data_IF_297892531300
#
_entry.id   IF_297892531300
#
_cell.length_a   1.000
_cell.length_b   1.000
_cell.length_c   1.000
_cell.angle_alpha   90.00
_cell.angle_beta   90.00
_cell.angle_gamma   90.00
#
_symmetry.space_group_name_H-M   'P 1'
#
loop_
_entity.id
_entity.type
_entity.pdbx_description
1 polymer ?
#
# COMPACT_ATOMS: atom_id res chain seq x y z
N UNK A 1 -10.72 26.56 3.79
CA UNK A 1 -10.81 26.27 5.25
C UNK A 1 -9.92 25.38 6.10
N UNK A 2 -8.82 25.98 6.60
CA UNK A 2 -7.80 25.32 7.06
C UNK A 2 -8.36 24.20 7.76
N UNK A 3 -7.87 23.24 8.55
CA UNK A 3 -8.42 21.88 9.02
C UNK A 3 -7.04 22.30 10.29
N UNK A 4 -7.78 22.75 11.42
CA UNK A 4 -6.44 22.60 12.45
C UNK A 4 -6.43 21.38 13.06
N UNK A 5 -4.91 21.09 12.46
CA UNK A 5 -4.52 19.42 13.49
C UNK A 5 -4.34 20.00 14.91
N UNK A 6 -5.18 19.57 16.02
CA UNK A 6 -4.61 19.43 17.05
C UNK A 6 -3.71 19.37 18.07
N UNK A 7 -3.04 19.63 18.60
CA UNK A 7 -1.69 19.59 19.36
C UNK A 7 -1.91 18.35 19.78
N UNK A 8 -0.40 17.55 19.48
CA UNK A 8 0.14 16.26 19.84
C UNK A 8 0.78 15.57 21.01
N UNK A 9 -0.07 16.79 21.93
CA UNK A 9 -0.16 16.50 23.51
C UNK A 9 -0.09 14.80 24.17
N UNK A 10 -1.19 14.16 23.70
CA UNK A 10 -0.93 12.66 24.08
C UNK A 10 0.26 11.88 23.94
N UNK A 11 1.01 11.86 22.23
CA UNK A 11 2.14 11.40 22.11
C UNK A 11 3.16 12.34 22.93
N UNK A 12 3.21 13.37 23.42
CA UNK A 12 3.91 14.03 24.20
C UNK A 12 3.90 13.39 25.67
N UNK A 13 3.02 12.80 26.03
CA UNK A 13 2.61 12.46 27.64
C UNK A 13 3.43 11.28 27.74
N UNK A 14 2.39 10.38 26.49
CA UNK A 14 3.84 9.03 26.61
C UNK A 14 4.86 8.92 26.33
N UNK A 15 5.32 9.76 25.77
CA UNK A 15 6.96 9.71 25.52
C UNK A 15 7.40 10.11 26.93
N UNK A 16 6.99 10.74 27.82
CA UNK A 16 7.18 11.59 29.05
C UNK A 16 7.14 10.32 29.79
N UNK A 17 6.08 9.69 30.14
CA UNK A 17 5.98 8.28 31.06
C UNK A 17 6.56 7.24 30.36
N UNK A 18 7.07 6.84 28.97
CA UNK A 18 8.34 5.83 29.07
C UNK A 18 9.67 6.36 29.43
N UNK A 19 9.93 7.53 28.98
CA UNK A 19 11.12 7.95 29.89
C UNK A 19 11.13 8.01 31.27
N UNK A 20 10.39 8.49 32.06
CA UNK A 20 10.18 8.18 33.71
C UNK A 20 10.52 6.53 34.21
N UNK A 21 9.56 5.50 33.09
CA UNK A 21 9.66 4.28 33.41
C UNK A 21 11.07 3.30 33.40
N UNK A 22 11.75 3.85 31.85
CA UNK A 22 13.09 3.19 31.53
C UNK A 22 14.05 4.12 32.66
N UNK A 23 14.04 5.42 33.22
CA UNK A 23 14.55 5.83 34.27
C UNK A 23 14.41 5.29 35.54
N UNK A 24 13.35 4.84 35.92
CA UNK A 24 13.37 4.11 37.28
C UNK A 24 13.64 2.60 37.16
N UNK A 25 13.07 2.26 36.27
CA UNK A 25 14.19 0.54 36.01
C UNK A 25 15.75 0.48 36.36
N UNK A 26 15.55 -0.51 36.63
CA UNK A 26 17.81 -0.49 37.40
C UNK A 26 18.11 -1.12 36.00
N UNK A 27 19.29 -0.42 35.86
CA UNK A 27 20.08 0.30 35.25
C UNK A 27 20.52 -1.37 34.09
N UNK A 28 20.60 -2.32 34.91
CA UNK A 28 20.97 -3.66 34.22
C UNK A 28 19.80 -4.48 33.72
N UNK A 29 18.54 -4.13 33.87
CA UNK A 29 17.41 -4.28 33.13
C UNK A 29 17.34 -3.84 31.99
N UNK A 30 18.06 -2.55 31.98
CA UNK A 30 17.21 -1.57 30.54
C UNK A 30 18.41 -2.06 29.37
N UNK A 31 19.24 -2.37 29.69
CA UNK A 31 20.48 -3.14 28.89
C UNK A 31 19.98 -4.75 27.77
N UNK A 32 19.43 -5.69 28.60
CA UNK A 32 19.10 -6.64 28.21
C UNK A 32 17.54 -6.51 27.43
N UNK A 33 17.11 -5.56 27.90
CA UNK A 33 15.75 -5.30 27.37
C UNK A 33 15.69 -4.66 25.58
N UNK A 34 16.64 -3.77 25.65
CA UNK A 34 17.14 -3.20 24.84
C UNK A 34 18.15 -3.81 23.54
N UNK A 35 18.51 -5.23 24.08
CA UNK A 35 19.34 -6.06 23.34
C UNK A 35 18.05 -7.38 22.75
N UNK A 36 17.70 -7.45 23.81
CA UNK A 36 16.20 -8.24 23.17
C UNK A 36 15.22 -7.68 22.28
N UNK A 37 15.18 -6.22 22.43
CA UNK A 37 14.13 -5.55 21.59
C UNK A 37 15.08 -5.63 19.82
N UNK A 38 15.93 -5.30 20.29
CA UNK A 38 17.08 -5.62 19.20
C UNK A 38 17.50 -6.83 18.39
N UNK A 39 17.36 -7.96 19.14
CA UNK A 39 17.20 -9.14 18.55
C UNK A 39 15.71 -9.87 18.23
N UNK A 40 15.17 -9.21 18.44
CA UNK A 40 13.85 -9.27 18.02
C UNK A 40 13.68 -8.37 16.86
N UNK A 41 13.78 -7.49 16.50
CA UNK A 41 14.26 -6.66 14.99
C UNK A 41 14.62 -7.45 14.03
N UNK A 42 16.19 -8.34 14.39
CA UNK A 42 16.78 -8.73 13.66
C UNK A 42 15.93 -10.32 13.23
N UNK A 43 15.51 -11.04 14.28
CA UNK A 43 14.74 -12.49 14.43
C UNK A 43 13.63 -12.64 13.43
N UNK A 44 12.74 -11.07 13.75
CA UNK A 44 11.48 -11.28 13.00
C UNK A 44 11.22 -10.50 12.10
N UNK A 45 12.16 -9.56 11.28
CA UNK A 45 12.39 -8.45 10.21
C UNK A 45 11.23 -9.09 9.38
N UNK A 46 11.12 -10.49 8.69
CA UNK A 46 10.29 -11.00 8.17
C UNK A 46 8.90 -11.06 8.52
N UNK A 47 8.59 -11.10 9.30
CA UNK A 47 7.30 -11.23 9.70
C UNK A 47 6.64 -9.83 10.76
N UNK A 48 7.66 -8.43 10.71
CA UNK A 48 7.03 -7.30 11.13
C UNK A 48 6.79 -6.64 10.03
N UNK A 49 5.47 -6.31 9.97
CA UNK A 49 4.57 -5.36 9.47
C UNK A 49 5.38 -3.50 9.17
N UNK A 50 5.57 -3.28 8.50
CA UNK A 50 6.70 -1.78 8.38
C UNK A 50 6.44 -0.55 9.28
N UNK A 51 5.16 -0.42 9.97
CA UNK A 51 4.63 0.38 11.09
C UNK A 51 5.21 -0.24 12.58
N UNK A 52 5.40 -1.60 12.43
CA UNK A 52 5.93 -2.17 14.06
C UNK A 52 7.71 -2.18 14.05
N UNK A 53 8.10 -2.33 12.95
CA UNK A 53 9.39 -1.67 12.49
C UNK A 53 9.91 -0.01 12.74
N UNK A 54 8.96 0.87 12.37
CA UNK A 54 9.33 2.29 12.32
C UNK A 54 8.77 2.67 13.81
N UNK A 55 8.45 1.66 15.18
CA UNK A 55 7.92 1.59 16.55
C UNK A 55 9.35 1.28 17.36
N UNK A 56 9.69 0.11 16.67
CA UNK A 56 10.48 -0.24 17.53
C UNK A 56 12.38 0.52 16.97
N UNK A 57 12.27 1.08 16.04
CA UNK A 57 13.56 1.91 15.36
C UNK A 57 13.26 2.88 16.19
N UNK A 58 12.27 3.67 16.83
CA UNK A 58 11.63 5.04 17.50
C UNK A 58 11.91 4.57 19.13
N UNK A 59 11.64 3.28 19.33
CA UNK A 59 11.97 2.93 20.82
C UNK A 59 13.52 3.19 21.00
N UNK A 60 14.34 1.96 19.82
CA UNK A 60 15.84 2.22 20.04
C UNK A 60 16.51 3.42 20.42
N UNK A 61 16.06 4.39 19.52
CA UNK A 61 16.63 5.50 19.29
C UNK A 61 16.34 6.76 20.57
N UNK A 62 15.26 6.50 21.26
CA UNK A 62 15.10 6.97 22.41
C UNK A 62 15.13 6.26 23.56
N UNK A 63 15.47 5.08 23.57
CA UNK A 63 15.49 4.29 25.05
C UNK A 63 17.26 4.60 25.50
N UNK A 64 18.29 4.67 24.53
CA UNK A 64 19.27 4.98 24.35
C UNK A 64 20.20 5.78 25.64
N UNK A 65 19.27 7.26 25.41
CA UNK A 65 19.27 8.61 26.71
C UNK A 65 18.49 8.16 27.57
N UNK A 66 17.32 7.31 27.63
CA UNK A 66 17.18 7.16 29.26
C UNK A 66 17.83 5.68 29.96
N UNK A 67 18.88 4.96 29.33
CA UNK A 67 19.82 4.35 29.97
C UNK A 67 20.89 4.55 30.18
N UNK A 68 21.26 5.98 29.09
CA UNK A 68 22.43 6.65 29.66
C UNK A 68 22.17 7.83 31.15
N UNK A 69 20.90 7.82 31.48
CA UNK A 69 20.39 9.05 32.34
C UNK A 69 19.95 8.19 33.40
N UNK A 70 19.74 6.94 33.45
CA UNK A 70 19.82 5.80 34.71
C UNK A 70 21.05 5.31 35.32
N UNK A 71 22.06 5.77 34.09
CA UNK A 71 23.16 4.93 33.97
C UNK A 71 23.95 6.33 35.05
N UNK A 72 24.14 7.78 34.41
CA UNK A 72 24.33 8.88 35.50
C UNK A 72 24.05 8.84 36.64
N UNK A 73 22.51 8.34 36.76
CA UNK A 73 21.98 8.57 38.40
C UNK A 73 22.34 7.01 39.42
N UNK A 74 22.54 6.26 38.29
CA UNK A 74 23.36 4.97 39.25
C UNK A 74 24.43 4.83 39.68
N UNK A 75 26.12 5.45 38.76
CA UNK A 75 27.05 5.42 39.42
C UNK A 75 27.55 6.98 39.87
N UNK A 76 26.60 8.28 40.58
CA UNK A 76 27.05 9.20 40.53
C UNK A 76 27.85 9.95 40.71
N UNK A 77 27.95 11.16 39.97
CA UNK A 77 28.60 12.13 39.43
C UNK A 77 30.11 11.78 39.86
N UNK A 78 30.79 10.80 39.60
CA UNK A 78 32.36 10.45 40.08
C UNK A 78 33.17 10.62 38.52
N UNK A 79 34.26 10.89 37.99
CA UNK A 79 35.03 10.89 37.21
C UNK A 79 34.85 9.80 36.19
N UNK A 80 34.30 8.69 36.98
CA UNK A 80 33.92 7.30 36.43
C UNK A 80 32.84 6.67 35.36
N UNK A 81 31.89 7.97 36.14
CA UNK A 81 30.67 7.64 35.83
C UNK A 81 30.29 8.52 34.32
N UNK A 82 31.21 9.18 33.83
CA UNK A 82 31.43 10.49 32.68
C UNK A 82 32.04 9.31 31.61
N UNK A 83 32.99 8.74 32.37
CA UNK A 83 33.61 7.22 31.45
C UNK A 83 32.96 6.44 31.23
N UNK A 84 32.32 6.08 31.96
CA UNK A 84 31.24 4.77 31.57
C UNK A 84 30.28 5.09 30.67
N UNK A 85 29.23 6.69 30.58
CA UNK A 85 28.69 7.06 30.20
C UNK A 85 28.87 7.47 29.20
N UNK A 86 30.30 8.32 28.57
CA UNK A 86 30.92 7.99 27.07
C UNK A 86 31.16 6.86 26.13
N UNK A 87 31.70 5.76 27.16
CA UNK A 87 31.56 4.38 26.52
C UNK A 87 30.37 3.94 26.03
N UNK A 88 29.32 3.80 26.65
CA UNK A 88 27.92 3.30 26.81
C UNK A 88 27.20 4.61 25.35
N UNK A 89 27.74 5.73 25.20
CA UNK A 89 27.11 6.47 24.34
C UNK A 89 27.99 6.17 22.95
N UNK A 90 29.23 5.98 22.84
CA UNK A 90 30.14 5.38 22.06
C UNK A 90 29.58 4.21 21.15
N UNK A 91 29.57 2.95 22.42
CA UNK A 91 28.65 1.82 22.01
C UNK A 91 27.30 1.53 21.44
N UNK A 92 26.47 2.19 21.97
CA UNK A 92 25.22 2.48 21.50
C UNK A 92 25.56 3.32 20.00
N UNK A 93 25.65 4.25 19.50
CA UNK A 93 26.09 4.78 18.50
C UNK A 93 26.67 3.90 17.71
N UNK A 94 27.64 3.22 17.64
CA UNK A 94 28.22 2.75 17.01
C UNK A 94 27.34 1.60 16.71
N UNK A 95 26.69 0.90 17.80
CA UNK A 95 25.78 -0.25 17.40
C UNK A 95 24.70 0.21 16.04
N UNK A 96 24.36 1.49 16.62
CA UNK A 96 23.16 2.43 15.31
C UNK A 96 23.66 2.61 14.70
N UNK A 97 24.76 2.84 13.85
CA UNK A 97 25.55 3.24 12.94
C UNK A 97 25.76 2.10 12.62
N UNK A 98 26.31 1.24 13.18
CA UNK A 98 26.18 -0.44 12.69
C UNK A 98 25.11 -0.98 12.06
N UNK A 99 23.63 -0.51 12.33
CA UNK A 99 22.62 -1.51 12.69
C UNK A 99 22.15 -0.17 11.12
N UNK A 100 22.39 0.88 10.66
CA UNK A 100 22.08 1.65 9.86
C UNK A 100 22.84 1.33 8.51
N UNK A 101 24.30 0.82 9.09
CA UNK A 101 24.99 0.54 7.70
C UNK A 101 24.44 -1.04 7.13
N UNK A 102 24.30 -1.72 8.39
CA UNK A 102 23.70 -3.28 7.57
C UNK A 102 22.11 -2.84 7.16
N UNK A 103 21.44 -2.34 7.62
CA UNK A 103 19.98 -1.89 7.46
C UNK A 103 20.08 -1.48 5.58
N UNK A 104 21.14 -0.52 5.27
CA UNK A 104 20.91 -0.37 4.25
C UNK A 104 21.99 -1.23 3.23
N UNK A 105 22.78 -2.01 3.80
CA UNK A 105 23.25 -3.00 2.70
C UNK A 105 22.74 -4.39 2.28
N UNK A 106 21.66 -3.91 3.59
CA UNK A 106 20.80 -5.51 3.19
C UNK A 106 19.46 -5.16 2.25
N UNK A 107 18.94 -3.51 2.00
CA UNK A 107 18.61 -3.16 1.11
C UNK A 107 18.95 -3.45 -0.41
N UNK A 108 20.49 -2.77 -0.26
CA UNK A 108 21.48 -2.51 -1.49
C UNK A 108 21.49 -3.91 -1.89
N UNK A 109 21.37 -5.27 -1.40
CA UNK A 109 21.54 -6.48 -2.00
C UNK A 109 19.57 -6.99 -2.37
N UNK A 110 19.70 -6.09 -3.28
CA UNK A 110 18.73 -6.85 -4.60
C UNK A 110 19.66 -7.48 -5.40
N UNK A 111 18.95 -8.67 -6.38
CA UNK A 111 20.08 -9.25 -6.92
C UNK A 111 21.13 -8.52 -7.48
N UNK A 112 22.47 -9.90 -7.44
CA UNK A 112 23.56 -9.43 -7.96
C UNK A 112 23.89 -8.03 -9.23
N UNK A 113 24.05 -6.95 -8.68
CA UNK A 113 24.02 -5.76 -10.04
C UNK A 113 24.89 -6.83 -11.12
N UNK A 114 24.30 -6.56 -12.04
CA UNK A 114 25.17 -6.51 -13.50
C UNK A 114 26.40 -5.52 -13.74
N UNK A 115 27.57 -5.69 -14.38
CA UNK A 115 28.78 -4.89 -14.38
C UNK A 115 28.59 -3.53 -14.44
N UNK A 116 29.40 -2.66 -13.42
CA UNK A 116 28.71 -1.47 -13.68
C UNK A 116 29.09 -0.80 -14.87
N UNK A 117 27.37 -0.46 -15.19
CA UNK A 117 27.50 0.85 -16.23
C UNK A 117 27.84 2.15 -15.91
N UNK A 118 28.97 2.42 -17.07
CA UNK A 118 29.76 3.70 -17.34
C UNK A 118 28.84 4.67 -17.25
N UNK A 119 28.83 5.88 -16.75
CA UNK A 119 28.47 7.43 -16.63
C UNK A 119 27.39 7.50 -18.09
N UNK A 120 27.65 7.30 -19.08
CA UNK A 120 26.47 6.94 -20.66
C UNK A 120 25.40 6.71 -19.92
N UNK A 121 25.57 5.06 -19.89
CA UNK A 121 23.90 4.32 -19.38
C UNK A 121 23.30 4.40 -18.39
N UNK A 122 23.37 5.22 -17.43
CA UNK A 122 23.32 5.80 -16.12
C UNK A 122 22.31 7.06 -16.79
N UNK A 123 22.47 7.98 -17.52
CA UNK A 123 21.91 9.56 -18.33
C UNK A 123 20.49 8.43 -18.80
N UNK A 124 20.90 6.76 -19.59
CA UNK A 124 19.63 6.38 -20.70
C UNK A 124 19.06 5.72 -19.61
N UNK A 125 19.20 5.07 -18.26
CA UNK A 125 18.78 4.60 -17.62
C UNK A 125 16.86 5.29 -17.05
N UNK A 126 16.43 4.39 -17.15
CA UNK A 126 15.09 4.85 -16.59
C UNK A 126 14.76 5.39 -15.50
N UNK A 127 14.72 6.70 -14.77
CA UNK A 127 14.22 6.62 -13.40
C UNK A 127 13.11 6.28 -12.84
N UNK A 128 13.17 5.55 -12.15
CA UNK A 128 11.66 5.62 -12.10
C UNK A 128 11.32 3.66 -11.75
N UNK A 129 10.49 3.19 -10.88
CA UNK A 129 10.17 1.84 -10.86
C UNK A 129 10.14 1.39 -12.67
N UNK A 130 10.15 0.24 -13.26
CA UNK A 130 9.46 -0.10 -14.53
C UNK A 130 7.97 0.05 -14.93
N UNK A 131 8.17 1.00 -15.58
CA UNK A 131 6.88 1.48 -16.00
C UNK A 131 6.43 0.88 -17.29
N UNK A 132 5.18 -0.01 -16.93
CA UNK A 132 4.40 -0.40 -18.33
C UNK A 132 3.05 0.69 -18.83
N UNK A 133 3.62 0.58 -20.02
CA UNK A 133 2.50 1.28 -21.32
C UNK A 133 1.70 0.50 -21.16
N UNK A 134 0.40 1.22 -20.34
CA UNK A 134 -0.52 0.16 -21.28
C UNK A 134 -1.68 0.89 -21.96
N UNK A 135 -1.61 0.26 -22.64
CA UNK A 135 -2.51 -0.15 -24.12
C UNK A 135 -4.10 -0.36 -23.89
N UNK A 136 -4.80 0.52 -23.73
CA UNK A 136 -6.19 0.07 -23.17
C UNK A 136 -6.58 0.11 -25.31
N UNK A 137 -7.62 -1.70 -24.96
CA UNK A 137 -8.57 -1.78 -25.88
C UNK A 137 -9.42 -1.11 -25.95
N UNK A 138 -10.01 -0.26 -27.44
CA UNK A 138 -11.11 0.60 -27.23
C UNK A 138 -12.68 -0.12 -27.12
N UNK A 139 -13.44 0.33 -26.02
CA UNK A 139 -14.97 0.02 -25.79
C UNK A 139 -15.53 0.44 -27.24
N UNK A 140 -16.28 -1.50 -27.76
CA UNK A 140 -17.48 -1.29 -28.42
C UNK A 140 -18.66 -1.09 -27.56
N UNK A 141 -19.34 -0.23 -27.81
CA UNK A 141 -20.38 0.07 -27.41
C UNK A 141 -21.84 -0.48 -28.33
N UNK A 142 -22.07 -1.47 -27.81
CA UNK A 142 -23.69 -2.26 -28.55
C UNK A 142 -24.87 -1.15 -28.34
N UNK A 143 -25.87 -0.86 -29.17
CA UNK A 143 -27.10 -0.31 -29.22
C UNK A 143 -28.12 -1.42 -28.50
N UNK A 144 -28.43 -1.58 -27.74
CA UNK A 144 -29.21 -2.84 -27.23
C UNK A 144 -30.46 -2.38 -27.21
N UNK A 145 -31.23 -1.99 -29.10
CA UNK A 145 -32.38 -2.17 -29.34
C UNK A 145 -32.97 -3.10 -29.85
N UNK A 146 -33.15 -3.90 -29.32
CA UNK A 146 -33.07 -5.61 -29.59
C UNK A 146 -32.17 -6.75 -29.04
N UNK A 147 -31.31 -7.85 -29.71
CA UNK A 147 -31.03 -9.02 -29.04
C UNK A 147 -29.30 -8.35 -29.55
N UNK A 148 -28.51 -8.81 -28.86
CA UNK A 148 -27.28 -9.29 -28.35
C UNK A 148 -26.57 -10.55 -28.30
N UNK A 149 -25.38 -10.09 -29.59
CA UNK A 149 -25.05 -11.92 -29.07
C UNK A 149 -23.95 -12.30 -27.77
N UNK A 150 -24.26 -13.12 -26.89
CA UNK A 150 -23.72 -13.59 -26.45
C UNK A 150 -22.17 -13.90 -26.63
N UNK A 151 -20.82 -13.43 -26.35
CA UNK A 151 -19.96 -14.19 -26.65
C UNK A 151 -19.73 -15.78 -25.76
N UNK A 152 -20.03 -16.26 -24.63
CA UNK A 152 -19.76 -17.39 -24.44
C UNK A 152 -21.48 -18.34 -24.33
N UNK A 153 -22.10 -17.46 -25.74
CA UNK A 153 -23.07 -18.64 -26.32
C UNK A 153 -24.63 -18.18 -25.51
N UNK A 154 -25.66 -17.99 -26.84
CA UNK A 154 -27.12 -17.98 -26.54
C UNK A 154 -27.07 -16.09 -27.06
N UNK A 155 -28.15 -15.23 -26.30
CA UNK A 155 -28.42 -14.48 -26.73
C UNK A 155 -29.17 -13.36 -25.46
N UNK A 156 -28.69 -11.99 -26.01
CA UNK A 156 -28.97 -11.53 -24.56
C UNK A 156 -30.40 -10.62 -24.91
N UNK A 157 -31.48 -10.58 -24.41
CA UNK A 157 -32.60 -9.21 -25.16
C UNK A 157 -32.57 -8.34 -24.20
N UNK A 158 -32.77 -7.18 -24.42
CA UNK A 158 -33.20 -6.05 -24.12
C UNK A 158 -34.45 -5.68 -23.92
N UNK A 159 -35.39 -5.35 -22.86
CA UNK A 159 -36.45 -4.99 -23.09
C UNK A 159 -37.07 -3.98 -21.70
N UNK A 160 -37.71 -3.28 -21.39
CA UNK A 160 -38.44 -2.49 -20.44
C UNK A 160 -37.19 -2.53 -19.36
N UNK A 161 -36.32 -1.73 -20.06
CA UNK A 161 -34.64 -1.39 -19.19
C UNK A 161 -34.27 -2.05 -18.33
N UNK A 162 -34.07 -3.60 -19.24
CA UNK A 162 -33.38 -4.99 -18.55
C UNK A 162 -33.20 -5.71 -19.96
N UNK A 163 -31.56 -6.28 -19.34
CA UNK A 163 -30.84 -7.05 -20.01
C UNK A 163 -31.27 -8.45 -19.69
N UNK A 164 -31.76 -9.63 -20.19
CA UNK A 164 -32.31 -11.18 -19.96
C UNK A 164 -31.28 -11.91 -20.46
N UNK A 165 -30.09 -12.55 -19.95
CA UNK A 165 -29.23 -13.46 -21.11
C UNK A 165 -30.06 -14.92 -21.26
N UNK A 166 -30.08 -15.69 -22.12
CA UNK A 166 -30.56 -17.01 -22.53
C UNK A 166 -30.36 -17.95 -21.16
N UNK A 167 -29.37 -17.88 -20.24
CA UNK A 167 -28.83 -18.61 -18.87
C UNK A 167 -29.80 -18.20 -18.09
N UNK A 168 -30.41 -17.43 -17.96
CA UNK A 168 -31.45 -16.92 -17.15
C UNK A 168 -31.54 -15.30 -15.99
N UNK A 169 -30.37 -15.20 -16.17
CA UNK A 169 -29.59 -14.06 -15.57
C UNK A 169 -30.43 -13.03 -15.86
N UNK A 170 -30.80 -12.24 -14.74
CA UNK A 170 -31.56 -10.49 -15.15
C UNK A 170 -30.54 -9.85 -14.82
N UNK A 171 -30.90 -8.44 -15.81
CA UNK A 171 -30.21 -7.06 -15.27
C UNK A 171 -31.21 -6.11 -15.18
N UNK A 172 -31.80 -5.60 -14.60
CA UNK A 172 -32.56 -4.28 -14.14
C UNK A 172 -31.76 -2.87 -14.33
N UNK A 173 -32.88 -1.56 -13.96
CA UNK A 173 -32.66 -0.40 -14.03
C UNK A 173 -31.16 -0.05 -14.87
N UNK A 174 -30.67 -0.39 -16.18
CA UNK A 174 -29.83 -0.84 -16.77
C UNK A 174 -30.30 0.59 -18.33
N UNK A 175 -29.91 1.17 -18.85
CA UNK A 175 -29.99 2.06 -20.42
C UNK A 175 -29.42 0.76 -21.07
N UNK A 176 -29.91 1.55 -22.94
CA UNK A 176 -29.66 0.10 -23.79
C UNK A 176 -28.43 0.15 -24.37
N UNK A 177 -27.32 0.95 -24.04
CA UNK A 177 -26.13 0.21 -24.28
C UNK A 177 -25.29 -0.32 -23.47
N UNK A 178 -24.96 -1.43 -24.20
CA UNK A 178 -23.95 -2.35 -23.50
C UNK A 178 -22.62 -2.88 -24.09
N UNK A 179 -22.01 -3.44 -23.18
CA UNK A 179 -20.69 -4.22 -24.20
C UNK A 179 -20.01 -5.56 -23.39
N UNK A 180 -19.45 -6.39 -23.87
CA UNK A 180 -18.52 -7.47 -23.40
C UNK A 180 -17.40 -7.03 -23.52
N UNK A 181 -16.66 -8.07 -22.30
CA UNK A 181 -14.82 -7.72 -22.95
C UNK A 181 -14.71 -8.48 -24.20
N UNK A 182 -13.44 -8.41 -24.34
CA UNK A 182 -12.82 -9.48 -25.44
C UNK A 182 -13.21 -10.55 -25.09
N UNK A 183 -13.00 -11.23 -23.70
CA UNK A 183 -13.07 -12.56 -23.54
C UNK A 183 -14.36 -12.57 -23.16
N UNK A 184 -15.58 -12.62 -23.35
CA UNK A 184 -16.39 -12.14 -22.86
C UNK A 184 -16.77 -12.53 -21.61
N UNK A 185 -16.09 -12.38 -20.37
CA UNK A 185 -15.48 -12.60 -18.95
C UNK A 185 -16.78 -11.28 -18.26
N UNK A 186 -16.77 -9.87 -18.70
CA UNK A 186 -17.57 -9.19 -18.31
C UNK A 186 -18.69 -8.61 -19.35
N UNK A 187 -19.86 -8.80 -18.69
CA UNK A 187 -21.00 -7.69 -18.84
C UNK A 187 -20.84 -5.94 -18.53
N UNK A 188 -21.16 -5.17 -19.57
CA UNK A 188 -21.18 -4.24 -18.99
C UNK A 188 -22.00 -3.10 -19.46
N UNK A 189 -23.40 -2.55 -18.76
CA UNK A 189 -24.23 -1.77 -19.29
C UNK A 189 -23.92 -0.24 -18.86
N UNK A 190 -24.70 0.51 -19.64
CA UNK A 190 -24.79 2.08 -19.02
C UNK A 190 -25.88 2.39 -18.20
N UNK A 191 -25.96 2.94 -16.86
CA UNK A 191 -26.78 3.05 -16.01
C UNK A 191 -27.65 3.86 -16.81
N UNK A 192 -28.84 4.15 -16.60
CA UNK A 192 -29.93 5.82 -16.61
C UNK A 192 -29.48 6.38 -16.37
N UNK A 193 -29.56 7.25 -17.66
CA UNK A 193 -29.18 9.12 -17.79
C UNK A 193 -27.72 8.62 -17.78
N UNK A 194 -26.86 7.77 -17.91
CA UNK A 194 -25.48 7.89 -18.57
C UNK A 194 -24.86 8.18 -17.13
N UNK A 195 -25.11 8.27 -16.39
CA UNK A 195 -24.59 8.32 -14.65
C UNK A 195 -23.69 7.71 -13.92
N UNK A 196 -23.17 6.86 -14.93
CA UNK A 196 -22.61 5.47 -14.45
C UNK A 196 -22.63 4.21 -15.28
N UNK A 197 -22.02 3.17 -14.83
CA UNK A 197 -21.55 2.04 -15.85
C UNK A 197 -22.00 1.00 -14.76
N UNK A 198 -22.65 0.01 -14.74
CA UNK A 198 -22.90 -1.61 -14.33
C UNK A 198 -21.47 -2.69 -15.23
N UNK A 199 -20.95 -3.16 -14.02
CA UNK A 199 -19.77 -3.59 -14.29
C UNK A 199 -20.81 -5.64 -13.54
N UNK A 200 -20.52 -6.31 -14.35
CA UNK A 200 -21.20 -7.96 -14.16
C UNK A 200 -19.93 -8.73 -14.67
N UNK A 201 -19.20 -9.19 -13.34
CA UNK A 201 -17.57 -9.95 -13.49
C UNK A 201 -18.94 -12.02 -13.68
N UNK A 202 -19.05 -12.24 -14.90
CA UNK A 202 -19.77 -13.64 -15.03
C UNK A 202 -19.40 -14.60 -14.79
N UNK A 203 -17.86 -14.49 -14.50
CA UNK A 203 -17.04 -15.92 -13.94
C UNK A 203 -17.09 -15.83 -12.38
N UNK A 204 -17.07 -14.85 -11.43
CA UNK A 204 -17.43 -14.62 -10.26
C UNK A 204 -19.04 -14.28 -9.89
N UNK A 205 -19.95 -14.24 -10.82
CA UNK A 205 -21.25 -13.65 -10.38
C UNK A 205 -21.49 -12.88 -9.92
N UNK A 206 -20.42 -11.67 -9.78
CA UNK A 206 -20.16 -10.04 -8.85
C UNK A 206 -20.80 -9.30 -9.74
N UNK A 207 -21.71 -8.48 -9.44
CA UNK A 207 -21.80 -6.95 -9.90
C UNK A 207 -21.28 -5.36 -9.12
N UNK A 208 -21.09 -4.87 -9.95
CA UNK A 208 -20.59 -3.19 -9.63
C UNK A 208 -21.40 -2.64 -9.67
N UNK A 209 -22.22 -1.54 -9.27
CA UNK A 209 -22.77 -0.33 -9.24
C UNK A 209 -21.77 0.69 -9.53
N UNK A 210 -21.21 1.60 -9.99
CA UNK A 210 -19.88 2.33 -10.52
C UNK A 210 -20.93 3.80 -11.13
N UNK A 211 -21.15 4.54 -10.20
CA UNK A 211 -22.38 6.04 -10.18
C UNK A 211 -20.94 6.36 -10.53
N UNK A 212 -21.12 7.62 -11.44
CA UNK A 212 -20.13 8.73 -12.01
C UNK A 212 -18.79 8.28 -12.33
N UNK A 213 -18.71 6.24 -13.05
CA UNK A 213 -17.46 5.63 -13.77
C UNK A 213 -18.41 5.74 -15.06
N UNK A 214 -17.14 6.26 -16.08
CA UNK A 214 -17.73 5.61 -17.35
C UNK A 214 -16.35 4.63 -17.75
N UNK A 215 -16.94 3.24 -18.36
CA UNK A 215 -15.79 2.57 -18.93
C UNK A 215 -15.02 3.06 -20.10
N UNK A 216 -13.69 3.30 -19.88
CA UNK A 216 -13.01 3.58 -21.10
C UNK A 216 -12.51 2.63 -21.93
N UNK A 217 -11.83 1.79 -21.33
CA UNK A 217 -11.49 0.80 -22.10
C UNK A 217 -11.16 -0.47 -21.49
N UNK A 218 -10.48 -1.64 -22.12
CA UNK A 218 -10.49 -2.75 -21.60
C UNK A 218 -8.71 -2.94 -21.77
N UNK A 219 -7.73 -3.52 -20.23
CA UNK A 219 -6.80 -4.11 -20.65
C UNK A 219 -6.24 -5.62 -19.93
N UNK A 220 -5.83 -6.37 -21.39
CA UNK A 220 -5.51 -7.94 -20.42
C UNK A 220 -7.22 -8.63 -20.12
N UNK A 221 -8.27 -7.89 -20.76
CA UNK A 221 -9.60 -8.77 -20.72
C UNK A 221 -10.01 -8.11 -19.22
N UNK A 222 -10.00 -6.97 -18.84
CA UNK A 222 -9.99 -6.48 -16.97
C UNK A 222 -10.61 -4.50 -17.82
N UNK A 223 -11.61 -4.34 -17.02
CA UNK A 223 -12.38 -2.68 -17.57
C UNK A 223 -11.54 -1.71 -16.95
N UNK A 224 -10.92 -1.07 -17.49
CA UNK A 224 -10.50 0.33 -17.37
C UNK A 224 -11.72 1.72 -17.09
N UNK A 225 -11.28 2.13 -16.13
CA UNK A 225 -12.77 3.08 -15.88
C UNK A 225 -12.11 4.71 -15.50
N UNK A 226 -12.59 5.50 -15.85
CA UNK A 226 -12.52 7.09 -15.14
C UNK A 226 -14.07 8.21 -15.36
N UNK A 227 -13.28 8.81 -14.47
CA UNK A 227 -14.94 9.71 -13.42
C UNK A 227 -15.33 10.80 -14.96
N UNK A 228 -14.31 11.37 -15.97
CA UNK A 228 -14.73 12.04 -17.03
C UNK A 228 -14.21 11.65 -18.16
N UNK A 229 -14.40 12.03 -18.72
CA UNK A 229 -13.34 12.17 -20.10
C UNK A 229 -12.23 13.33 -19.92
N UNK A 230 -11.23 12.24 -20.32
CA UNK A 230 -9.35 13.21 -20.27
C UNK A 230 -8.78 12.63 -18.57
N UNK A 231 -9.86 11.83 -17.66
CA UNK A 231 -8.88 11.72 -16.80
C UNK A 231 -8.56 10.55 -16.68
N UNK A 232 -7.26 10.58 -15.75
CA UNK A 232 -6.71 9.56 -15.84
C UNK A 232 -7.40 8.04 -15.55
N UNK A 233 -7.12 7.11 -16.51
CA UNK A 233 -8.06 5.65 -16.44
C UNK A 233 -7.41 5.04 -15.65
N UNK A 234 -8.41 3.98 -14.70
CA UNK A 234 -8.02 3.34 -13.50
C UNK A 234 -8.02 1.67 -14.01
N UNK A 235 -7.56 0.93 -13.10
CA UNK A 235 -8.00 -0.61 -12.78
C UNK A 235 -9.24 -0.30 -11.95
N UNK A 236 -10.07 -2.17 -12.22
CA UNK A 236 -11.54 -2.22 -11.09
C UNK A 236 -11.07 -2.34 -10.06
N UNK A 237 -9.55 -2.66 -9.60
CA UNK A 237 -9.30 -3.01 -7.97
C UNK A 237 -9.17 -1.72 -7.37
N UNK A 238 -8.11 -0.53 -8.29
CA UNK A 238 -8.35 1.02 -7.95
C UNK A 238 -9.87 1.37 -7.62
N UNK A 239 -10.35 1.03 -8.80
CA UNK A 239 -11.91 2.22 -8.26
C UNK A 239 -13.02 1.20 -7.22
N UNK A 240 -12.41 0.35 -6.77
CA UNK A 240 -13.38 -0.44 -5.87
C UNK A 240 -12.44 -0.35 -4.45
N UNK A 241 -11.20 0.02 -4.10
CA UNK A 241 -10.17 0.46 -3.05
C UNK A 241 -9.83 -0.74 -3.03
N UNK A 242 -9.50 -1.78 -3.74
CA UNK A 242 -9.33 -3.52 -3.63
C UNK A 242 -7.35 -3.58 -3.97
N UNK A 243 -6.80 -2.18 -4.42
CA UNK A 243 -5.56 -2.31 -4.70
C UNK A 243 -4.69 -2.19 -3.31
N UNK A 244 -5.27 -1.67 -2.02
CA UNK A 244 -4.77 -0.97 -1.33
C UNK A 244 -4.77 -2.66 -0.08
N UNK A 245 -5.67 -3.88 -0.55
CA UNK A 245 -5.59 -5.23 0.19
C UNK A 245 -4.55 -5.91 -0.64
N UNK A 246 -4.28 -5.91 -1.76
CA UNK A 246 -2.91 -6.90 -1.77
C UNK A 246 -1.77 -6.36 -0.75
N UNK A 247 -2.29 -7.30 0.56
CA UNK A 247 -1.10 -7.43 1.67
C UNK A 247 -1.80 -9.04 2.69
N UNK A 248 -1.03 -9.93 1.93
CA UNK A 248 -1.07 -10.78 3.06
C UNK A 248 0.41 -12.03 2.59
#
# INVERSE_FOLDING_TARGET
MARRRGPPWRAVLSRAAWLVVLAALPWWLGLPGLLALAASVVLLQYRLAEAHAALIRRGLNWGLPGVLFALQRALGGDAFAWGTALLGALAGYTLLAGLEAWLDRDMRRAPAAAPSAEWPELAMAPIGPPAEIIELQPVQWLAGAGELLDPLGGRVVYRANCYRFAAGNRIDDVGPQATFSPCGRWFVARLRRDRGVLLWDRRRERQHWLRGWQLVGWHRGRPWLARREGDMPLALSAVLGEDDVEDA
#
